data_IF_096085719414
#
_entry.id   IF_096085719414
#
_cell.length_a   1.000
_cell.length_b   1.000
_cell.length_c   1.000
_cell.angle_alpha   90.00
_cell.angle_beta   90.00
_cell.angle_gamma   90.00
#
_symmetry.space_group_name_H-M   'P 1'
#
loop_
_entity.id
_entity.type
_entity.pdbx_description
1 polymer ?
#
# COMPACT_ATOMS: atom_id res chain seq x y z
N UNK A 1 -19.46 8.12 0.51
CA UNK A 1 -18.92 7.94 -1.09
C UNK A 1 -20.10 9.12 -1.72
N UNK A 2 -19.80 10.02 -2.74
CA UNK A 2 -20.38 11.25 -2.93
C UNK A 2 -21.66 11.09 -4.46
N UNK A 3 -22.61 10.00 -3.66
CA UNK A 3 -23.60 9.35 -5.08
C UNK A 3 -23.59 10.27 -5.85
N UNK A 4 -23.85 11.61 -5.52
CA UNK A 4 -24.00 13.09 -6.51
C UNK A 4 -23.14 13.24 -7.78
N UNK A 5 -21.85 13.50 -7.07
CA UNK A 5 -20.54 13.33 -7.70
C UNK A 5 -20.32 12.49 -9.15
N UNK A 6 -20.79 10.86 -8.47
CA UNK A 6 -20.65 9.53 -9.24
C UNK A 6 -21.62 9.43 -10.19
N UNK A 7 -22.97 9.77 -9.67
CA UNK A 7 -24.12 10.05 -10.96
C UNK A 7 -24.06 10.94 -12.04
N UNK A 8 -22.96 12.28 -12.09
CA UNK A 8 -23.04 13.09 -12.71
C UNK A 8 -21.71 13.03 -13.69
N UNK A 9 -20.62 12.55 -13.29
CA UNK A 9 -19.51 11.97 -13.84
C UNK A 9 -20.16 10.57 -14.75
N UNK A 10 -21.04 9.50 -14.98
CA UNK A 10 -21.60 8.49 -15.45
C UNK A 10 -22.46 9.36 -17.13
N UNK A 11 -23.19 10.86 -16.23
CA UNK A 11 -24.14 11.50 -17.61
C UNK A 11 -23.21 12.00 -18.40
N UNK A 12 -22.48 12.47 -17.80
CA UNK A 12 -21.20 13.36 -18.82
C UNK A 12 -20.43 12.19 -19.76
N UNK A 13 -19.71 10.98 -18.99
CA UNK A 13 -19.49 10.10 -19.99
C UNK A 13 -20.10 9.54 -21.12
N UNK A 14 -21.33 9.28 -20.54
CA UNK A 14 -22.53 9.00 -21.19
C UNK A 14 -23.18 9.55 -22.71
N UNK A 15 -22.35 10.84 -22.56
CA UNK A 15 -22.79 12.15 -23.76
C UNK A 15 -21.70 12.16 -24.16
N UNK A 16 -20.96 11.77 -24.60
CA UNK A 16 -19.42 11.63 -25.25
C UNK A 16 -19.75 11.46 -26.61
N UNK A 17 -18.98 12.05 -27.37
CA UNK A 17 -18.94 11.73 -28.65
C UNK A 17 -18.02 10.57 -28.89
N UNK A 18 -17.58 10.03 -29.85
CA UNK A 18 -17.11 8.96 -30.21
C UNK A 18 -15.67 9.11 -30.24
N UNK A 19 -15.24 10.62 -30.74
CA UNK A 19 -13.86 11.56 -30.97
C UNK A 19 -13.47 11.33 -29.41
N UNK A 20 -14.08 11.68 -28.55
CA UNK A 20 -13.60 12.06 -26.84
C UNK A 20 -13.75 10.81 -26.39
N UNK A 21 -14.48 10.16 -26.94
CA UNK A 21 -14.87 8.78 -26.03
C UNK A 21 -13.28 8.02 -26.18
N UNK A 22 -12.79 8.29 -27.82
CA UNK A 22 -11.31 7.78 -27.88
C UNK A 22 -10.54 8.14 -27.47
N UNK A 23 -10.37 9.84 -27.50
CA UNK A 23 -9.44 10.25 -26.66
C UNK A 23 -9.33 9.97 -24.86
N UNK A 24 -10.40 10.18 -24.69
CA UNK A 24 -11.05 9.42 -23.13
C UNK A 24 -10.16 8.38 -22.91
N UNK A 25 -10.15 7.01 -23.42
CA UNK A 25 -9.81 6.27 -23.51
C UNK A 25 -8.04 5.92 -23.93
N UNK A 26 -7.94 6.84 -24.68
CA UNK A 26 -6.08 6.75 -24.86
C UNK A 26 -5.45 7.32 -23.82
N UNK A 27 -6.41 8.29 -23.01
CA UNK A 27 -5.65 9.02 -21.82
C UNK A 27 -5.64 8.29 -21.03
N UNK A 28 -6.95 7.16 -20.42
CA UNK A 28 -6.93 6.51 -19.66
C UNK A 28 -5.88 5.25 -19.47
N UNK A 29 -5.54 4.86 -20.38
CA UNK A 29 -4.81 3.71 -21.07
C UNK A 29 -3.12 4.13 -20.63
N UNK A 30 -2.68 5.68 -21.30
CA UNK A 30 -1.63 5.92 -20.66
C UNK A 30 -1.50 6.30 -18.96
N UNK A 31 -2.61 6.76 -18.64
CA UNK A 31 -2.00 7.17 -17.29
C UNK A 31 -2.05 5.92 -16.43
N UNK A 32 -2.82 4.65 -16.63
CA UNK A 32 -2.67 3.35 -15.75
C UNK A 32 -1.43 2.83 -16.45
N UNK A 33 -0.96 2.41 -17.70
CA UNK A 33 0.61 2.08 -17.80
C UNK A 33 1.66 3.14 -17.02
N UNK A 34 1.34 4.71 -17.40
CA UNK A 34 2.40 5.42 -16.12
C UNK A 34 2.33 4.86 -14.74
N UNK A 35 0.68 4.10 -13.99
CA UNK A 35 1.15 3.97 -12.98
C UNK A 35 1.43 2.56 -12.65
N UNK A 36 1.63 1.56 -13.77
CA UNK A 36 2.26 0.13 -13.35
C UNK A 36 3.53 0.27 -14.19
N UNK A 37 3.93 1.19 -14.43
CA UNK A 37 5.53 2.02 -14.64
C UNK A 37 6.18 2.68 -13.41
N UNK A 38 5.07 2.72 -12.65
CA UNK A 38 5.71 3.27 -11.21
C UNK A 38 5.38 2.25 -10.23
N UNK A 39 5.99 1.20 -10.76
CA UNK A 39 6.49 -0.22 -9.87
C UNK A 39 7.45 0.44 -8.97
N UNK A 40 6.99 1.06 -7.71
CA UNK A 40 7.96 1.81 -7.11
C UNK A 40 9.05 0.54 -6.40
N UNK A 41 10.16 1.05 -7.09
CA UNK A 41 11.50 -0.37 -6.50
C UNK A 41 11.52 -0.05 -5.59
N UNK A 42 11.37 -1.44 -4.40
CA UNK A 42 11.04 -1.54 -3.11
C UNK A 42 12.54 -1.74 -3.14
N UNK A 43 13.11 -2.15 -3.64
CA UNK A 43 14.58 -2.26 -3.23
C UNK A 43 15.35 -0.66 -2.98
N UNK A 44 15.02 0.35 -3.47
CA UNK A 44 15.34 1.66 -3.21
C UNK A 44 14.91 1.94 -1.93
N UNK A 45 13.88 1.79 -1.41
CA UNK A 45 13.24 2.36 0.01
C UNK A 45 14.13 2.55 1.11
N UNK A 46 13.91 3.39 1.59
CA UNK A 46 14.97 3.50 2.59
C UNK A 46 14.73 2.70 3.89
N UNK A 47 13.75 2.01 3.63
CA UNK A 47 13.52 0.86 4.84
C UNK A 47 14.28 -0.67 4.54
N UNK A 48 14.19 -0.55 3.28
CA UNK A 48 14.43 -1.56 2.95
C UNK A 48 16.17 -2.21 3.00
N UNK A 49 16.65 -2.91 3.92
CA UNK A 49 18.22 -3.78 4.57
C UNK A 49 18.35 -2.92 5.69
N UNK A 50 17.26 -2.18 6.15
CA UNK A 50 17.75 -1.51 7.81
C UNK A 50 17.98 -3.12 8.70
N UNK A 51 17.15 -3.92 8.65
CA UNK A 51 17.89 -4.87 9.55
C UNK A 51 19.06 -5.98 8.80
N UNK A 52 19.42 -5.72 8.08
CA UNK A 52 20.20 -6.61 7.05
C UNK A 52 21.97 -6.98 8.42
N UNK A 53 22.21 -6.41 8.90
CA UNK A 53 23.50 -6.19 9.85
C UNK A 53 23.27 -6.61 10.76
N UNK A 54 21.78 -6.81 11.20
CA UNK A 54 21.27 -6.98 12.96
C UNK A 54 21.70 -8.58 13.01
N UNK A 55 22.96 -9.12 13.85
CA UNK A 55 22.83 -10.42 14.01
C UNK A 55 21.63 -11.05 14.90
N UNK A 56 21.63 -10.43 15.56
CA UNK A 56 20.19 -10.64 17.16
C UNK A 56 18.98 -10.63 16.24
N UNK A 57 18.72 -10.33 14.92
CA UNK A 57 17.69 -10.89 14.32
C UNK A 57 17.80 -11.80 13.42
N UNK A 58 18.81 -12.31 13.17
CA UNK A 58 19.18 -13.57 12.31
C UNK A 58 18.48 -14.99 12.22
N UNK A 59 17.83 -15.43 13.32
CA UNK A 59 16.61 -15.52 13.68
C UNK A 59 15.47 -14.63 14.56
N UNK A 60 14.70 -14.02 13.56
CA UNK A 60 13.58 -13.64 13.61
C UNK A 60 12.99 -13.84 14.47
N UNK A 61 12.47 -14.97 14.41
CA UNK A 61 11.42 -15.78 15.21
C UNK A 61 11.60 -15.90 16.57
N UNK A 62 12.92 -16.37 16.88
CA UNK A 62 13.65 -16.06 18.33
C UNK A 62 13.43 -14.97 18.66
N UNK A 63 13.78 -13.95 18.31
CA UNK A 63 14.16 -12.99 18.36
C UNK A 63 12.58 -11.81 18.85
N UNK A 64 11.35 -12.26 18.05
CA UNK A 64 10.27 -11.63 18.03
C UNK A 64 9.27 -12.56 19.34
N UNK A 65 9.78 -13.75 19.64
CA UNK A 65 9.24 -14.04 20.97
C UNK A 65 9.97 -13.86 22.02
N UNK A 66 10.95 -13.60 22.11
CA UNK A 66 12.05 -13.11 23.30
C UNK A 66 11.35 -11.55 23.91
N UNK A 67 11.33 -10.68 23.14
CA UNK A 67 10.40 -9.71 22.77
C UNK A 67 9.48 -9.70 23.56
N UNK A 68 8.62 -10.31 23.29
CA UNK A 68 7.02 -10.65 23.33
C UNK A 68 7.11 -11.45 25.18
N UNK A 69 8.06 -12.13 25.26
CA UNK A 69 8.02 -12.81 26.70
C UNK A 69 8.79 -11.39 27.37
N UNK A 70 9.47 -10.90 26.99
CA UNK A 70 9.85 -9.82 27.95
C UNK A 70 9.37 -8.76 28.44
N UNK A 71 8.28 -8.36 27.27
CA UNK A 71 7.86 -6.89 27.74
C UNK A 71 6.34 -7.05 27.45
N UNK A 72 5.46 -8.15 27.05
CA UNK A 72 4.00 -8.68 26.85
C UNK A 72 3.91 -9.73 28.04
N UNK A 73 4.37 -10.63 27.86
CA UNK A 73 4.03 -11.84 29.30
C UNK A 73 4.56 -11.62 30.64
N UNK A 74 4.87 -9.93 30.92
CA UNK A 74 5.19 -10.04 32.33
C UNK A 74 4.11 -9.25 33.15
N UNK A 75 2.53 -8.75 32.75
CA UNK A 75 1.88 -8.42 33.75
C UNK A 75 1.04 -9.27 33.91
N UNK A 76 1.19 -10.51 35.11
CA UNK A 76 0.00 -11.08 35.69
C UNK A 76 0.81 -11.49 37.06
N UNK A 77 1.89 -10.70 37.77
CA UNK A 77 2.49 -10.96 39.18
C UNK A 77 1.24 -10.02 40.18
N UNK A 78 0.45 -10.90 40.54
CA UNK A 78 -0.31 -10.64 41.99
C UNK A 78 -0.29 -9.15 42.67
N UNK A 79 -1.58 -8.41 42.32
CA UNK A 79 -1.88 -7.90 43.39
C UNK A 79 -2.78 -8.57 44.72
N UNK A 80 -2.10 -9.25 45.82
CA UNK A 80 -2.76 -9.09 47.07
C UNK A 80 -2.37 -7.54 47.55
#
# INVERSE_FOLDING_TARGET
MNEKLVNSLVEIISSLSEPERNLLNKKLLAKLQASELRSENWQEEPFVGMWKDRQDIEDSTAWVRSIRHQHWTGKAKNTD
#
